data_IF_946010086804
#
_entry.id   IF_946010086804
#
_cell.length_a   1.000
_cell.length_b   1.000
_cell.length_c   1.000
_cell.angle_alpha   90.00
_cell.angle_beta   90.00
_cell.angle_gamma   90.00
#
_symmetry.space_group_name_H-M   'P 1'
#
loop_
_entity.id
_entity.type
_entity.pdbx_description
1 polymer ?
#
# COMPACT_ATOMS: atom_id res chain seq x y z
N UNK A 1 13.88 -0.16 7.59
CA UNK A 1 12.59 0.21 7.42
C UNK A 1 11.85 -0.68 7.43
N UNK A 2 10.70 -0.87 8.62
CA UNK A 2 10.19 -1.53 8.88
C UNK A 2 8.82 -2.07 7.72
N UNK A 3 8.43 -3.42 7.60
CA UNK A 3 6.81 -3.37 6.47
C UNK A 3 5.56 -2.55 7.13
N UNK A 4 5.53 -2.14 8.40
CA UNK A 4 4.54 -1.49 8.98
C UNK A 4 4.47 0.00 8.50
N UNK A 5 5.99 0.77 8.26
CA UNK A 5 5.83 1.77 7.98
C UNK A 5 5.78 1.82 6.55
N UNK A 6 6.53 1.12 5.95
CA UNK A 6 6.20 1.46 4.41
C UNK A 6 5.06 1.30 3.69
N UNK A 7 3.84 0.05 4.65
CA UNK A 7 2.45 0.08 4.36
C UNK A 7 1.95 1.60 4.82
N UNK A 8 1.89 2.01 6.04
CA UNK A 8 1.24 3.18 6.66
C UNK A 8 1.66 4.14 6.34
N UNK A 9 2.80 4.43 5.22
CA UNK A 9 3.43 5.79 5.05
C UNK A 9 2.28 6.50 3.73
N UNK A 10 1.63 5.95 2.96
CA UNK A 10 0.99 6.77 1.46
C UNK A 10 -0.51 6.79 2.32
N UNK A 11 -0.95 6.22 3.50
CA UNK A 11 -2.03 6.32 4.11
C UNK A 11 -2.12 7.69 5.23
N UNK A 12 -0.81 7.54 5.95
CA UNK A 12 -0.44 9.06 6.52
C UNK A 12 0.00 10.43 5.42
N UNK A 13 0.43 10.16 4.55
CA UNK A 13 0.71 11.51 3.79
C UNK A 13 -0.59 11.52 2.94
N UNK A 14 -1.67 10.76 2.66
CA UNK A 14 -3.10 11.37 2.17
C UNK A 14 -3.76 11.87 2.98
N UNK A 15 -3.94 11.45 4.30
CA UNK A 15 -4.46 12.16 5.58
C UNK A 15 -6.18 11.21 5.93
N UNK A 16 -6.00 9.96 5.46
CA UNK A 16 -6.99 9.07 4.87
C UNK A 16 -6.71 7.51 5.37
N UNK A 17 -7.77 6.81 5.59
CA UNK A 17 -7.41 5.12 6.05
C UNK A 17 -7.77 3.91 4.99
N UNK A 18 -8.41 4.89 3.71
CA UNK A 18 -8.78 4.35 2.35
C UNK A 18 -8.11 4.93 1.47
N UNK A 19 -7.52 4.24 0.49
CA UNK A 19 -6.69 4.27 -0.46
C UNK A 19 -6.97 3.17 -1.63
N UNK A 20 -6.85 3.86 -3.25
CA UNK A 20 -7.35 2.51 -3.92
C UNK A 20 -5.73 2.37 -4.40
N UNK A 21 -5.97 0.82 -5.16
CA UNK A 21 -4.66 0.13 -4.87
C UNK A 21 -3.35 0.76 -5.52
N UNK A 22 -4.10 1.47 -7.01
CA UNK A 22 -3.43 2.40 -8.23
C UNK A 22 -2.77 3.36 -7.68
N UNK A 23 -3.30 4.04 -6.59
CA UNK A 23 -2.79 5.22 -5.50
C UNK A 23 -1.55 5.05 -4.59
N UNK A 24 -2.19 3.95 -4.28
CA UNK A 24 -0.87 2.85 -3.24
C UNK A 24 0.26 2.90 -4.42
N UNK A 25 0.72 2.09 -5.30
CA UNK A 25 1.63 1.79 -5.93
C UNK A 25 1.83 3.07 -6.55
N UNK A 26 1.29 4.27 -6.79
CA UNK A 26 2.01 5.51 -7.23
C UNK A 26 2.70 5.98 -6.28
N UNK A 27 2.36 5.92 -5.27
CA UNK A 27 2.92 6.85 -3.37
C UNK A 27 4.11 5.71 -3.31
N UNK A 28 4.38 4.96 -3.76
CA UNK A 28 5.53 4.04 -2.91
C UNK A 28 6.36 3.81 -4.38
N UNK A 29 5.99 3.90 -5.35
CA UNK A 29 7.27 3.81 -6.59
C UNK A 29 7.00 4.86 -7.31
N UNK A 30 6.37 6.02 -7.33
CA UNK A 30 6.94 7.16 -8.39
C UNK A 30 7.07 8.15 -7.12
N UNK A 31 6.33 8.66 -6.11
CA UNK A 31 7.01 9.36 -4.75
C UNK A 31 7.84 9.37 -4.39
N UNK A 32 8.46 7.71 -3.98
CA UNK A 32 9.61 7.63 -3.10
C UNK A 32 10.82 6.45 -3.60
N UNK A 33 10.17 6.61 -4.57
CA UNK A 33 11.29 5.07 -5.69
C UNK A 33 12.05 4.10 -4.77
N UNK A 34 10.69 3.48 -3.53
CA UNK A 34 10.74 2.54 -2.78
C UNK A 34 11.21 1.54 -3.31
N UNK A 35 10.29 1.04 -4.43
CA UNK A 35 9.93 -0.17 -4.89
C UNK A 35 9.36 0.07 -6.07
N UNK A 36 9.33 -0.66 -7.08
CA UNK A 36 8.88 -0.94 -8.70
C UNK A 36 7.43 -0.97 -8.88
N UNK A 37 6.82 -0.81 -9.14
CA UNK A 37 5.63 -0.92 -9.49
C UNK A 37 4.61 -1.96 -9.26
N UNK A 38 5.53 -3.16 -9.41
CA UNK A 38 5.06 -4.97 -9.37
C UNK A 38 5.55 -5.33 -8.10
N UNK A 39 6.32 -4.60 -7.31
CA UNK A 39 6.88 -4.83 -6.20
C UNK A 39 5.76 -4.08 -4.96
N UNK A 40 5.46 -3.30 -5.31
CA UNK A 40 4.08 -2.38 -4.53
C UNK A 40 3.72 -2.74 -4.39
N UNK A 41 2.67 -3.78 -5.90
CA UNK A 41 1.57 -4.00 -5.66
C UNK A 41 1.91 -5.70 -4.98
N UNK A 42 2.59 -6.38 -5.12
CA UNK A 42 2.39 -7.30 -4.05
C UNK A 42 2.79 -7.40 -2.55
N UNK A 43 3.47 -6.24 -2.49
CA UNK A 43 3.55 -5.31 -0.97
C UNK A 43 2.13 -5.40 -0.24
N UNK A 44 0.84 -4.99 -1.41
CA UNK A 44 -0.59 -5.33 -0.75
C UNK A 44 -0.68 -6.82 -0.70
N UNK A 45 -0.23 -7.59 -1.21
CA UNK A 45 -0.89 -9.01 -0.98
C UNK A 45 -0.18 -9.33 0.18
N UNK A 46 1.16 -9.02 0.68
CA UNK A 46 1.99 -9.44 1.89
C UNK A 46 1.04 -8.73 2.94
N UNK A 47 0.71 -7.46 2.52
CA UNK A 47 0.34 -6.58 4.09
C UNK A 47 -0.95 -7.16 4.53
N UNK A 48 -1.71 -7.20 3.28
CA UNK A 48 -2.56 -8.20 3.22
C UNK A 48 -3.06 -9.62 4.35
N UNK A 49 -2.08 -10.11 4.01
CA UNK A 49 -1.61 -11.49 4.33
C UNK A 49 -1.43 -11.49 5.79
N UNK A 50 -0.52 -10.24 6.22
CA UNK A 50 -0.18 -9.87 7.48
C UNK A 50 -1.37 -9.08 8.16
N UNK A 51 -2.53 -8.82 7.65
CA UNK A 51 -3.91 -8.31 8.69
C UNK A 51 -3.19 -6.54 8.96
N UNK A 52 -2.07 -6.21 8.09
CA UNK A 52 -2.02 -4.73 8.22
C UNK A 52 -2.63 -3.94 7.13
N UNK A 53 -3.51 -4.53 6.23
CA UNK A 53 -4.20 -3.73 5.14
C UNK A 53 -5.67 -4.91 5.52
N UNK A 54 -6.33 -4.46 4.78
CA UNK A 54 -7.80 -4.90 4.27
C UNK A 54 -8.29 -4.09 3.22
N UNK A 55 -8.44 -5.44 2.08
CA UNK A 55 -8.89 -5.03 0.88
C UNK A 55 -10.09 -5.14 0.65
N UNK A 56 -11.24 -3.79 -0.08
CA UNK A 56 -12.44 -3.51 0.26
C UNK A 56 -13.03 -4.15 -1.11
N UNK A 57 -12.49 -4.98 -2.01
CA UNK A 57 -12.55 -5.25 -3.23
C UNK A 57 -13.34 -6.12 -3.34
N UNK A 58 -13.49 -7.39 -2.03
CA UNK A 58 -14.43 -8.68 -2.09
C UNK A 58 -15.83 -9.10 -1.79
N UNK A 59 -16.44 -7.76 -1.52
CA UNK A 59 -17.75 -7.20 -1.73
C UNK A 59 -18.30 -7.83 -3.05
N UNK A 60 -18.65 -9.23 -3.10
CA UNK A 60 -19.30 -9.35 -3.91
C UNK A 60 -20.86 -9.78 -3.76
#
# INVERSE_FOLDING_TARGET
MSLDVAVAVPFKQRGTSRMGEGEFVVALSLDRDWFSPDQAKRLIDVAAGRGLLTREDDAV
#
